data_IF_778802025281
#
_entry.id   IF_778802025281
#
_cell.length_a   1.000
_cell.length_b   1.000
_cell.length_c   1.000
_cell.angle_alpha   90.00
_cell.angle_beta   90.00
_cell.angle_gamma   90.00
#
_symmetry.space_group_name_H-M   'P 1'
#
loop_
_entity.id
_entity.type
_entity.pdbx_description
1 polymer ?
#
# COMPACT_ATOMS: atom_id res chain seq x y z
N UNK A 1 30.70 20.98 17.39
CA UNK A 1 30.70 19.31 17.55
C UNK A 1 29.40 19.24 17.77
N UNK A 2 29.52 17.71 16.95
CA UNK A 2 28.01 16.62 17.27
C UNK A 2 26.94 16.76 18.21
N UNK A 3 26.22 16.62 18.19
CA UNK A 3 25.18 14.94 17.71
C UNK A 3 23.60 15.60 17.45
N UNK A 4 22.90 14.58 17.13
CA UNK A 4 23.30 13.20 16.45
C UNK A 4 21.83 12.70 16.65
N UNK A 5 20.59 12.34 15.71
CA UNK A 5 19.77 10.86 15.90
C UNK A 5 18.27 11.37 16.50
N UNK A 6 17.67 10.73 15.61
CA UNK A 6 16.41 9.88 15.99
C UNK A 6 16.19 9.01 14.43
N UNK A 7 16.69 8.15 14.45
CA UNK A 7 15.99 7.04 13.34
C UNK A 7 14.63 6.34 12.87
N UNK A 8 13.63 6.16 12.30
CA UNK A 8 12.73 5.93 12.06
C UNK A 8 12.59 4.64 12.49
N UNK A 9 11.57 3.88 13.44
CA UNK A 9 11.58 2.80 14.20
C UNK A 9 10.12 2.09 13.62
N UNK A 10 10.03 1.60 11.90
CA UNK A 10 8.65 0.69 11.73
C UNK A 10 9.30 -0.05 10.54
N UNK A 11 11.03 0.12 10.09
CA UNK A 11 11.27 -1.41 9.31
C UNK A 11 12.48 -2.12 9.94
N UNK A 12 13.12 -1.81 11.38
CA UNK A 12 14.06 -2.35 12.37
C UNK A 12 13.31 -3.34 12.42
N UNK A 13 12.16 -3.61 12.99
CA UNK A 13 11.44 -4.39 13.98
C UNK A 13 11.79 -6.18 13.58
N UNK A 14 11.33 -6.65 12.31
CA UNK A 14 11.23 -7.76 11.35
C UNK A 14 12.97 -8.19 11.18
N UNK A 15 13.84 -7.32 11.42
CA UNK A 15 15.44 -8.09 11.33
C UNK A 15 15.94 -8.16 12.69
N UNK A 16 15.01 -7.92 13.69
CA UNK A 16 15.69 -7.88 14.80
C UNK A 16 14.97 -9.35 15.61
N UNK A 17 14.48 -9.91 15.46
CA UNK A 17 13.91 -11.22 15.82
C UNK A 17 14.53 -12.47 15.32
N UNK A 18 15.33 -12.70 13.89
CA UNK A 18 15.84 -14.05 13.97
C UNK A 18 17.42 -13.86 14.67
N UNK A 19 17.90 -12.32 14.57
CA UNK A 19 19.22 -12.06 14.85
C UNK A 19 18.81 -11.76 16.50
N UNK A 20 18.37 -11.56 17.13
CA UNK A 20 18.42 -11.79 18.80
C UNK A 20 18.77 -12.88 18.49
N UNK A 21 17.97 -14.29 18.34
CA UNK A 21 17.73 -15.61 18.66
C UNK A 21 18.63 -16.15 18.63
N UNK A 22 19.62 -15.83 17.22
CA UNK A 22 20.92 -16.42 17.01
C UNK A 22 21.77 -15.61 17.99
N UNK A 23 21.64 -14.38 18.22
CA UNK A 23 22.51 -13.89 19.34
C UNK A 23 22.33 -14.73 20.66
N UNK A 24 21.30 -15.15 21.16
CA UNK A 24 21.11 -15.90 22.20
C UNK A 24 21.63 -17.19 21.99
N UNK A 25 21.68 -17.56 20.99
CA UNK A 25 22.12 -19.01 20.70
C UNK A 25 23.45 -19.19 20.65
N UNK A 26 24.33 -17.95 20.46
CA UNK A 26 25.97 -17.88 20.86
C UNK A 26 26.11 -17.55 22.23
N UNK A 27 25.12 -17.36 23.07
CA UNK A 27 25.66 -17.24 24.71
C UNK A 27 25.09 -18.21 25.22
N UNK A 28 24.46 -19.30 24.70
CA UNK A 28 24.31 -20.73 25.36
C UNK A 28 23.29 -21.02 26.25
N UNK A 29 22.22 -19.46 25.91
CA UNK A 29 21.02 -19.35 26.05
C UNK A 29 20.28 -20.80 25.09
N UNK A 30 19.03 -21.96 25.97
CA UNK A 30 18.12 -22.83 24.99
C UNK A 30 17.40 -21.67 24.17
N UNK A 31 17.09 -22.17 22.73
CA UNK A 31 16.52 -21.76 21.59
C UNK A 31 14.97 -21.65 22.20
N UNK A 32 14.59 -20.66 22.08
CA UNK A 32 12.95 -20.85 22.84
C UNK A 32 12.16 -21.40 21.98
N UNK A 33 11.39 -22.24 22.34
CA UNK A 33 10.06 -22.89 21.40
C UNK A 33 8.88 -22.83 22.01
N UNK A 34 7.98 -22.79 20.87
CA UNK A 34 6.84 -22.99 21.23
C UNK A 34 5.88 -22.98 22.18
N UNK A 35 5.36 -22.46 23.13
CA UNK A 35 4.54 -23.31 24.31
C UNK A 35 3.55 -24.12 23.80
N UNK A 36 2.94 -23.92 22.87
CA UNK A 36 1.60 -24.55 22.26
C UNK A 36 2.37 -25.83 21.57
N UNK A 37 3.17 -26.05 20.67
CA UNK A 37 3.57 -27.25 20.16
C UNK A 37 4.94 -27.58 19.71
N UNK A 38 5.47 -26.79 20.78
CA UNK A 38 7.31 -26.98 21.12
C UNK A 38 7.90 -27.13 19.85
N UNK A 39 7.67 -26.29 18.37
CA UNK A 39 8.27 -25.93 17.35
C UNK A 39 9.02 -25.53 17.95
N UNK A 40 10.43 -25.11 17.08
CA UNK A 40 11.61 -23.96 17.50
C UNK A 40 10.92 -22.52 16.58
N UNK A 41 11.63 -21.58 17.57
CA UNK A 41 11.06 -20.66 17.71
C UNK A 41 11.19 -20.12 15.96
N UNK A 42 12.31 -20.73 15.32
CA UNK A 42 12.68 -20.22 13.57
C UNK A 42 11.70 -20.92 12.83
N UNK A 43 11.10 -22.38 12.96
CA UNK A 43 9.88 -22.87 12.67
C UNK A 43 8.81 -22.13 12.42
N UNK A 44 8.09 -21.18 13.37
CA UNK A 44 7.01 -20.63 13.86
C UNK A 44 7.30 -19.61 12.85
N UNK A 45 8.63 -18.43 13.34
CA UNK A 45 8.80 -17.42 12.40
C UNK A 45 9.02 -17.50 11.06
N UNK A 46 9.53 -18.88 10.81
CA UNK A 46 9.48 -19.23 9.18
C UNK A 46 7.64 -19.02 8.49
N UNK A 47 7.28 -19.98 9.12
CA UNK A 47 5.89 -20.46 8.83
C UNK A 47 4.81 -19.06 8.84
N UNK A 48 4.83 -18.13 9.87
CA UNK A 48 4.34 -16.59 10.03
C UNK A 48 4.44 -16.12 9.04
N UNK A 49 5.73 -15.84 8.81
CA UNK A 49 6.58 -14.79 8.05
C UNK A 49 6.04 -15.05 6.67
N UNK A 50 6.25 -16.78 6.63
CA UNK A 50 5.31 -17.60 4.74
C UNK A 50 4.13 -17.07 4.40
N UNK A 51 3.82 -17.15 5.90
CA UNK A 51 1.93 -17.07 5.71
C UNK A 51 1.29 -15.05 5.07
N UNK A 52 2.42 -14.55 5.95
CA UNK A 52 2.05 -12.92 5.99
C UNK A 52 2.81 -13.04 4.17
N UNK A 53 3.60 -13.50 3.52
CA UNK A 53 3.81 -12.81 2.46
C UNK A 53 3.03 -13.74 1.51
N UNK A 54 3.12 -14.65 1.61
CA UNK A 54 1.50 -15.48 0.81
C UNK A 54 0.44 -14.28 0.55
N UNK A 55 -0.45 -13.85 1.94
CA UNK A 55 -1.01 -13.21 2.00
C UNK A 55 -0.76 -11.49 1.17
N UNK A 56 0.66 -11.05 1.47
CA UNK A 56 0.82 -9.86 0.41
C UNK A 56 0.98 -10.19 -0.74
N UNK A 57 0.68 -11.50 -1.23
CA UNK A 57 1.33 -11.76 -2.34
C UNK A 57 -0.24 -11.89 -3.18
N UNK A 58 -1.50 -12.52 -2.33
CA UNK A 58 -2.68 -12.71 -2.86
C UNK A 58 -2.98 -10.95 -2.94
N UNK A 59 -3.23 -10.25 -2.12
CA UNK A 59 -3.22 -8.89 -1.78
C UNK A 59 -2.17 -7.80 -2.98
N UNK A 60 -1.64 -8.68 -3.75
CA UNK A 60 -1.14 -7.42 -4.32
C UNK A 60 -1.78 -7.86 -6.12
N UNK A 61 -1.70 -9.12 -6.07
CA UNK A 61 -2.30 -10.14 -7.27
C UNK A 61 -3.59 -8.80 -7.51
N UNK A 62 -4.78 -9.23 -6.60
CA UNK A 62 -5.95 -8.99 -6.44
C UNK A 62 -5.80 -7.07 -6.77
N UNK A 63 -4.98 -6.15 -6.44
CA UNK A 63 -4.63 -5.19 -6.36
C UNK A 63 -4.36 -4.76 -7.87
N UNK A 64 -3.32 -5.51 -8.82
CA UNK A 64 -2.90 -4.91 -10.00
C UNK A 64 -4.08 -6.04 -10.94
N UNK A 65 -5.05 -6.34 -10.61
CA UNK A 65 -6.46 -6.80 -11.33
C UNK A 65 -7.10 -5.38 -11.78
N UNK A 66 -6.87 -4.28 -10.83
CA UNK A 66 -7.63 -3.28 -10.51
C UNK A 66 -7.25 -2.22 -11.68
N UNK A 67 -5.89 -2.40 -12.02
CA UNK A 67 -5.27 -1.70 -12.61
C UNK A 67 -5.27 -2.29 -14.09
N UNK A 68 -4.69 -3.44 -14.42
CA UNK A 68 -4.91 -4.65 -15.41
C UNK A 68 -6.38 -4.51 -16.52
N UNK A 69 -7.41 -4.50 -15.40
CA UNK A 69 -9.09 -4.29 -16.18
C UNK A 69 -9.36 -3.22 -16.31
N UNK A 70 -8.84 -2.40 -15.88
CA UNK A 70 -9.34 -0.49 -15.92
C UNK A 70 -10.57 -0.61 -14.96
N UNK A 71 -10.60 -0.98 -13.83
CA UNK A 71 -11.57 -1.13 -12.93
C UNK A 71 -11.96 0.16 -12.27
N UNK A 72 -12.99 0.75 -12.70
CA UNK A 72 -13.37 2.51 -12.19
C UNK A 72 -14.03 2.23 -10.77
N UNK A 73 -13.28 3.09 -9.75
CA UNK A 73 -13.96 3.08 -8.12
C UNK A 73 -15.30 3.99 -8.55
N UNK A 74 -16.26 2.92 -7.68
CA UNK A 74 -17.52 4.02 -7.52
C UNK A 74 -17.86 4.05 -6.16
N UNK A 75 -17.40 3.50 -5.20
CA UNK A 75 -17.81 4.01 -4.28
C UNK A 75 -16.82 3.85 -3.18
N UNK A 76 -16.79 4.65 -2.26
CA UNK A 76 -15.68 4.79 -0.91
C UNK A 76 -16.94 4.85 0.00
N UNK A 77 -16.73 3.45 1.21
CA UNK A 77 -17.12 3.64 2.55
C UNK A 77 -18.95 3.82 2.09
N UNK A 78 -19.21 3.42 1.25
CA UNK A 78 -20.86 2.93 0.87
C UNK A 78 -21.19 4.85 0.24
N UNK A 79 -20.71 5.38 0.17
CA UNK A 79 -20.19 6.99 -0.54
C UNK A 79 -20.12 6.68 -1.99
N UNK A 80 -21.13 7.19 -2.81
CA UNK A 80 -20.37 7.42 -4.29
C UNK A 80 -19.61 8.32 -5.03
N UNK A 81 -18.92 7.89 -5.56
CA UNK A 81 -17.86 8.23 -6.33
C UNK A 81 -18.51 9.47 -7.51
N UNK A 82 -19.11 10.63 -7.34
CA UNK A 82 -20.16 11.38 -8.06
C UNK A 82 -19.30 11.99 -9.27
N UNK A 83 -17.77 12.67 -9.04
CA UNK A 83 -17.17 13.15 -9.98
C UNK A 83 -16.18 13.25 -9.97
N UNK A 84 -14.95 12.51 -11.26
CA UNK A 84 -13.98 12.36 -11.64
C UNK A 84 -13.08 13.06 -11.34
N UNK A 85 -13.45 14.58 -11.29
CA UNK A 85 -12.55 15.63 -10.79
C UNK A 85 -12.20 16.07 -9.38
N UNK A 86 -13.18 15.95 -8.71
CA UNK A 86 -13.93 16.40 -7.36
C UNK A 86 -12.42 15.50 -6.53
N UNK A 87 -11.69 16.26 -5.84
CA UNK A 87 -10.95 15.27 -5.39
C UNK A 87 -11.17 15.93 -3.44
N UNK A 88 -11.11 14.38 -2.59
CA UNK A 88 -11.58 14.81 -1.40
C UNK A 88 -10.05 15.78 -0.60
N UNK A 89 -10.32 16.27 0.31
CA UNK A 89 -9.55 17.00 1.64
C UNK A 89 -8.57 16.00 1.83
N UNK A 90 -7.15 16.01 2.16
CA UNK A 90 -6.60 14.79 2.63
C UNK A 90 -6.66 14.99 4.35
N UNK A 91 -6.51 13.88 4.87
CA UNK A 91 -6.40 13.61 6.41
C UNK A 91 -5.48 12.96 6.91
N UNK A 92 -4.87 11.93 5.94
CA UNK A 92 -3.70 11.54 6.26
C UNK A 92 -2.57 12.28 6.01
N UNK A 93 -1.00 11.98 7.51
CA UNK A 93 0.01 12.30 7.45
C UNK A 93 0.84 10.91 6.95
N UNK A 94 2.21 11.56 6.63
CA UNK A 94 3.07 10.98 5.96
C UNK A 94 3.32 9.66 6.96
N UNK A 95 3.02 8.04 6.91
CA UNK A 95 3.66 7.37 7.27
C UNK A 95 2.15 6.10 7.19
N UNK A 96 0.72 6.85 7.51
CA UNK A 96 -0.17 6.56 6.89
C UNK A 96 -0.71 5.81 5.70
N UNK A 97 -0.44 6.37 4.55
CA UNK A 97 -0.65 6.22 3.61
C UNK A 97 0.93 5.69 3.19
N UNK A 98 2.08 5.46 3.72
CA UNK A 98 3.06 4.73 2.68
C UNK A 98 3.17 3.29 2.19
N UNK A 99 2.40 2.19 3.46
CA UNK A 99 2.22 1.06 2.87
C UNK A 99 1.14 0.81 1.83
N UNK A 100 0.44 1.74 1.80
CA UNK A 100 -0.92 2.01 0.25
C UNK A 100 -0.09 2.24 -0.60
N UNK A 101 0.31 3.28 -0.76
CA UNK A 101 1.09 3.45 -1.99
C UNK A 101 2.34 2.78 -2.37
N UNK A 102 3.33 2.06 -1.45
CA UNK A 102 4.23 1.23 -1.82
C UNK A 102 3.45 -0.12 -2.91
N UNK A 103 2.89 -0.40 -2.38
CA UNK A 103 1.53 -1.54 -2.92
C UNK A 103 1.02 -1.18 -4.01
N UNK A 104 0.53 0.14 -4.45
CA UNK A 104 -0.19 0.20 -5.47
C UNK A 104 0.59 0.46 -6.92
N UNK A 105 2.07 0.79 -6.65
CA UNK A 105 2.84 1.49 -7.32
C UNK A 105 3.13 -0.08 -7.71
N UNK A 106 3.73 -1.23 -7.00
CA UNK A 106 3.74 -2.46 -7.21
C UNK A 106 2.68 -2.84 -7.80
N UNK A 107 1.40 -2.54 -7.59
CA UNK A 107 0.94 -3.24 -8.56
C UNK A 107 0.14 -2.70 -10.22
N UNK A 108 0.77 -1.93 -10.00
CA UNK A 108 0.67 -0.80 -11.58
C UNK A 108 1.57 -1.89 -12.13
N UNK A 109 2.87 -1.22 -12.10
CA UNK A 109 4.04 -1.52 -12.59
C UNK A 109 4.76 -2.32 -12.56
N UNK A 110 4.33 -3.79 -11.39
CA UNK A 110 5.35 -4.70 -11.06
C UNK A 110 5.81 -4.53 -9.77
N UNK A 111 6.48 -5.94 -9.05
CA UNK A 111 6.94 -6.32 -7.65
C UNK A 111 8.24 -5.62 -7.69
N UNK A 112 9.31 -5.62 -8.71
CA UNK A 112 10.37 -5.75 -9.08
C UNK A 112 11.61 -4.68 -8.96
N UNK A 113 10.44 -3.65 -9.56
CA UNK A 113 10.35 -2.26 -9.96
C UNK A 113 11.08 -1.45 -8.45
N UNK A 114 11.80 -0.66 -8.80
CA UNK A 114 12.74 0.24 -7.59
C UNK A 114 11.50 1.44 -7.45
N UNK A 115 11.39 1.49 -6.70
CA UNK A 115 9.86 2.76 -6.40
C UNK A 115 10.91 4.27 -6.03
N UNK A 116 11.77 4.37 -6.01
CA UNK A 116 12.67 5.16 -5.08
C UNK A 116 11.77 6.38 -5.59
N UNK A 117 12.44 6.86 -7.03
CA UNK A 117 12.05 8.11 -7.45
C UNK A 117 9.59 8.60 -7.62
N UNK A 118 9.81 7.48 -7.69
CA UNK A 118 8.13 7.72 -7.99
C UNK A 118 7.41 8.08 -6.20
N UNK A 119 8.29 7.14 -5.18
CA UNK A 119 7.75 7.76 -4.04
C UNK A 119 8.05 9.44 -3.99
N UNK A 120 9.37 9.87 -4.36
CA UNK A 120 10.07 10.69 -3.94
C UNK A 120 8.82 11.80 -4.82
N UNK A 121 8.61 11.49 -5.98
CA UNK A 121 7.50 12.64 -6.60
C UNK A 121 6.38 12.62 -6.39
N UNK A 122 5.91 11.42 -5.64
CA UNK A 122 4.85 11.39 -5.31
C UNK A 122 4.83 11.97 -3.63
N UNK A 123 5.47 11.99 -3.10
CA UNK A 123 5.46 12.30 -1.44
C UNK A 123 5.92 14.08 -1.66
N UNK A 124 6.93 14.46 -2.95
CA UNK A 124 6.98 16.15 -3.51
C UNK A 124 5.67 17.01 -3.66
N UNK A 125 4.87 16.17 -4.12
CA UNK A 125 3.41 16.61 -4.31
C UNK A 125 2.82 16.88 -3.22
N UNK A 126 2.29 15.56 -2.72
CA UNK A 126 1.76 15.77 -1.36
C UNK A 126 1.88 16.28 -0.48
N UNK A 127 3.46 16.90 -0.09
CA UNK A 127 4.03 17.92 1.15
C UNK A 127 3.52 19.68 0.54
N UNK A 128 2.88 19.91 -0.90
CA UNK A 128 2.65 21.05 -1.08
C UNK A 128 1.42 21.21 -1.51
N UNK A 129 0.55 20.11 -0.86
CA UNK A 129 -0.76 20.50 -1.00
C UNK A 129 -1.53 21.45 -0.74
N UNK A 130 -1.03 22.08 0.41
CA UNK A 130 -1.52 23.19 1.64
C UNK A 130 -1.57 24.74 0.47
N UNK A 131 -0.21 24.85 -0.69
CA UNK A 131 0.09 25.66 -0.83
C UNK A 131 -0.35 25.86 -2.42
N UNK A 132 -0.58 24.85 -3.21
CA UNK A 132 -1.44 25.28 -4.47
C UNK A 132 -2.89 24.28 -4.34
N UNK A 133 -3.04 23.91 -3.43
CA UNK A 133 -4.64 23.47 -3.51
C UNK A 133 -4.89 22.02 -3.81
N UNK A 134 -5.57 21.38 -3.36
CA UNK A 134 -5.89 19.98 -3.69
C UNK A 134 -6.15 19.37 -4.92
N UNK A 135 -7.04 20.51 -5.68
CA UNK A 135 -6.96 19.65 -7.28
C UNK A 135 -5.73 20.06 -8.36
N UNK A 136 -5.07 21.38 -8.24
CA UNK A 136 -4.07 21.34 -8.98
C UNK A 136 -2.81 20.61 -8.55
N UNK A 137 -2.96 20.06 -7.37
CA UNK A 137 -1.93 19.19 -6.98
C UNK A 137 -2.27 17.64 -6.88
N UNK A 138 -3.07 17.61 -7.57
CA UNK A 138 -3.62 16.20 -8.08
C UNK A 138 -3.17 15.96 -9.98
N UNK A 139 -4.16 17.34 -10.36
CA UNK A 139 -3.37 17.30 -11.82
C UNK A 139 -1.68 17.38 -12.12
N UNK A 140 -1.14 18.00 -11.42
CA UNK A 140 0.44 18.12 -11.40
C UNK A 140 0.94 16.81 -11.12
N UNK A 141 0.99 15.74 -9.79
CA UNK A 141 0.73 14.47 -9.82
C UNK A 141 0.58 13.55 -11.13
N UNK A 142 -1.04 13.71 -11.40
CA UNK A 142 -1.15 13.32 -12.91
C UNK A 142 -0.17 13.58 -13.92
N UNK A 143 0.40 14.12 -14.07
CA UNK A 143 1.26 14.68 -15.29
C UNK A 143 2.60 13.70 -14.72
N UNK A 144 3.24 14.01 -13.69
CA UNK A 144 4.08 14.02 -13.25
C UNK A 144 4.65 12.45 -13.20
N UNK A 145 3.28 11.36 -13.29
CA UNK A 145 3.35 10.12 -13.33
C UNK A 145 3.42 9.14 -14.45
N UNK A 146 2.65 10.29 -15.25
CA UNK A 146 2.39 9.56 -16.45
C UNK A 146 3.46 8.77 -17.22
N UNK A 147 4.28 9.41 -17.46
CA UNK A 147 5.25 8.88 -18.17
C UNK A 147 5.99 7.34 -17.50
N UNK A 148 5.24 6.77 -16.44
CA UNK A 148 5.75 6.00 -15.50
C UNK A 148 4.47 5.11 -15.38
N UNK A 149 3.88 5.68 -15.09
CA UNK A 149 2.31 4.26 -15.30
C UNK A 149 1.31 4.77 -16.45
N UNK A 150 1.76 5.41 -17.72
CA UNK A 150 0.79 5.35 -18.57
C UNK A 150 -0.83 5.81 -18.29
N UNK A 151 -1.68 4.88 -18.60
CA UNK A 151 -3.07 4.76 -18.98
C UNK A 151 -3.51 4.37 -17.36
N UNK A 152 -2.47 4.23 -16.57
CA UNK A 152 -3.15 3.63 -14.89
C UNK A 152 -2.98 5.20 -14.00
N UNK A 153 -1.84 6.17 -14.84
CA UNK A 153 -1.55 7.12 -14.10
C UNK A 153 -3.25 8.23 -13.21
N UNK A 154 -3.97 8.15 -14.24
CA UNK A 154 -5.32 8.54 -14.02
C UNK A 154 -6.11 8.05 -12.77
N UNK A 155 -6.14 6.50 -12.88
CA UNK A 155 -6.83 5.62 -12.09
C UNK A 155 -6.33 5.46 -10.53
N UNK A 156 -4.89 5.62 -10.61
CA UNK A 156 -3.68 5.65 -9.67
C UNK A 156 -3.64 7.12 -8.27
N UNK A 157 -4.26 8.26 -9.59
CA UNK A 157 -4.11 9.66 -9.06
C UNK A 157 -5.26 9.64 -7.96
N UNK A 158 -6.40 9.34 -8.99
CA UNK A 158 -7.69 9.11 -8.33
C UNK A 158 -7.84 8.09 -7.05
N UNK A 159 -7.56 6.85 -6.91
CA UNK A 159 -7.28 6.20 -5.83
C UNK A 159 -6.59 6.53 -4.59
N UNK A 160 -5.62 7.32 -5.24
CA UNK A 160 -4.42 7.83 -3.82
C UNK A 160 -5.41 9.03 -3.53
N UNK A 161 -6.12 9.44 -3.94
CA UNK A 161 -7.24 10.90 -3.25
C UNK A 161 -7.75 10.29 -2.59
N UNK A 162 -8.68 9.26 -3.07
CA UNK A 162 -9.55 8.44 -1.94
C UNK A 162 -9.46 8.07 -1.06
N UNK A 163 -8.25 7.36 -0.69
CA UNK A 163 -7.43 6.48 0.13
C UNK A 163 -7.35 7.90 1.30
N UNK A 164 -6.33 9.05 0.54
CA UNK A 164 -5.92 9.87 1.76
C UNK A 164 -6.81 10.80 2.38
N UNK A 165 -8.16 10.85 1.95
CA UNK A 165 -9.03 11.70 2.02
C UNK A 165 -9.99 10.94 2.96
N UNK A 166 -9.80 9.49 2.96
CA UNK A 166 -10.44 8.78 3.98
C UNK A 166 -9.50 8.35 5.58
N UNK A 167 -10.76 7.93 6.28
CA UNK A 167 -9.83 7.53 7.58
C UNK A 167 -9.96 6.38 8.03
N UNK A 168 -9.71 5.66 6.66
CA UNK A 168 -9.38 4.54 6.23
C UNK A 168 -7.74 3.36 6.64
N UNK A 169 -7.69 2.67 7.25
CA UNK A 169 -6.44 2.06 6.97
C UNK A 169 -6.68 0.85 5.88
N UNK A 170 -5.46 1.00 5.32
CA UNK A 170 -4.96 -0.59 4.69
C UNK A 170 -5.91 -1.32 3.99
N UNK A 171 -6.22 -1.77 5.10
CA UNK A 171 -7.28 -3.15 5.23
C UNK A 171 -9.02 -2.81 5.00
N UNK A 172 -9.04 -1.74 5.79
CA UNK A 172 -10.55 -0.95 5.85
C UNK A 172 -11.11 -0.68 4.35
N UNK A 173 -9.76 -0.15 3.77
CA UNK A 173 -10.29 0.62 2.80
C UNK A 173 -10.47 -0.18 1.62
N UNK A 174 -9.09 -1.59 1.76
CA UNK A 174 -9.41 -2.42 1.05
C UNK A 174 -10.81 -3.28 0.38
N UNK A 175 -11.77 -3.69 2.13
CA UNK A 175 -13.01 -3.90 2.31
C UNK A 175 -14.49 -2.96 2.04
N UNK A 176 -13.82 -1.34 1.76
CA UNK A 176 -14.83 -0.57 1.43
C UNK A 176 -14.84 -0.14 0.05
N UNK A 177 -14.19 -0.71 -0.65
CA UNK A 177 -14.09 0.22 -1.99
C UNK A 177 -14.97 -0.77 -2.68
N UNK A 178 -15.53 -0.19 -3.98
CA UNK A 178 -16.47 -0.95 -4.81
C UNK A 178 -15.85 -0.59 -6.44
N UNK A 179 -15.63 -1.40 -7.37
CA UNK A 179 -15.23 -1.23 -8.60
C UNK A 179 -16.19 -1.53 -9.74
N UNK A 180 -16.11 -0.78 -10.50
CA UNK A 180 -17.09 -1.21 -11.78
C UNK A 180 -16.01 -1.50 -12.91
N UNK A 181 -15.96 -2.58 -13.78
CA UNK A 181 -14.98 -2.64 -15.17
C UNK A 181 -16.14 -1.48 -16.00
N UNK A 182 -14.91 -1.20 -16.36
CA UNK A 182 -14.99 -0.64 -18.05
C UNK A 182 -16.13 -1.15 -19.18
N UNK A 183 -15.59 -2.81 -18.81
CA UNK A 183 -16.46 -3.69 -20.30
C UNK A 183 -16.53 -4.75 -19.21
N UNK A 184 -18.07 -4.45 -19.33
CA UNK A 184 -18.89 -5.32 -18.75
C UNK A 184 -18.84 -7.31 -19.42
N UNK A 185 -18.68 -6.79 -20.57
CA UNK A 185 -18.65 -8.07 -21.09
C UNK A 185 -17.74 -8.92 -20.76
N UNK A 186 -16.84 -9.04 -20.04
CA UNK A 186 -15.36 -9.91 -19.82
C UNK A 186 -15.13 -9.94 -18.16
N UNK A 187 -16.50 -9.84 -17.25
CA UNK A 187 -16.37 -9.58 -15.67
C UNK A 187 -16.87 -10.81 -15.05
N UNK A 188 -16.24 -12.07 -15.13
CA UNK A 188 -16.82 -13.25 -14.66
C UNK A 188 -16.89 -13.06 -13.35
N UNK A 189 -15.82 -11.92 -12.35
CA UNK A 189 -15.47 -12.25 -11.60
C UNK A 189 -16.40 -11.47 -10.55
N UNK A 190 -16.25 -12.16 -9.13
CA UNK A 190 -16.97 -11.67 -7.77
C UNK A 190 -16.91 -10.55 -7.35
N UNK A 191 -15.59 -9.79 -7.65
CA UNK A 191 -14.89 -8.49 -7.29
C UNK A 191 -15.80 -7.26 -7.70
N UNK A 192 -16.71 -7.88 -9.21
CA UNK A 192 -17.74 -6.89 -9.83
C UNK A 192 -19.50 -7.23 -9.95
N UNK A 193 -19.37 -8.41 -8.76
CA UNK A 193 -20.91 -8.39 -8.47
C UNK A 193 -20.98 -7.87 -7.36
N UNK A 194 -21.76 -6.77 -7.11
CA UNK A 194 -22.45 -5.99 -5.78
C UNK A 194 -22.87 -7.24 -4.95
N UNK A 195 -22.49 -7.09 -3.61
CA UNK A 195 -23.51 -7.52 -2.63
C UNK A 195 -24.51 -7.17 -2.33
#
# INVERSE_FOLDING_TARGET
MSLGNAPRRRHRTKMIGLTWVNSLALHGVELATCPLCKASFETVYANVRRKDSQRDRQRLRRRSLVYRRKMRLVRVAGKEVKDLDTFPKMHKVKGEYEAWLERELKACIGRDIDLTVLLAIIRCCLNSIAQCGVKKCYDELKQALMPFLYEDAKQFVQELAFFLGSRLNVEAYDTAVEYRCEISAECPNALCRDR
#
